data_IF_750334433618
#
_entry.id   IF_750334433618
#
_cell.length_a   1.000
_cell.length_b   1.000
_cell.length_c   1.000
_cell.angle_alpha   90.00
_cell.angle_beta   90.00
_cell.angle_gamma   90.00
#
_symmetry.space_group_name_H-M   'P 1'
#
loop_
_entity.id
_entity.type
_entity.pdbx_description
1 polymer ?
#
# COMPACT_ATOMS: atom_id res chain seq x y z
N UNK A 1 -5.67 24.84 -4.26
CA UNK A 1 -5.49 25.09 -5.24
C UNK A 1 -4.55 26.66 -5.44
N UNK A 2 -3.98 26.63 -6.78
CA UNK A 2 -3.04 27.96 -6.73
C UNK A 2 -3.86 29.18 -7.38
N UNK A 3 -3.50 30.37 -7.23
CA UNK A 3 -3.88 31.60 -8.30
C UNK A 3 -4.75 31.69 -9.25
N UNK A 4 -3.90 30.46 -10.11
CA UNK A 4 -3.99 30.40 -11.71
C UNK A 4 -5.42 29.89 -11.71
N UNK A 5 -5.33 28.67 -11.61
CA UNK A 5 -6.29 27.26 -10.79
C UNK A 5 -7.61 28.09 -10.23
N UNK A 6 -7.65 28.62 -9.44
CA UNK A 6 -8.72 29.52 -8.85
C UNK A 6 -9.09 30.62 -9.41
N UNK A 7 -8.70 31.04 -10.88
CA UNK A 7 -9.06 31.81 -11.91
C UNK A 7 -10.26 31.27 -12.56
N UNK A 8 -9.10 30.09 -13.45
CA UNK A 8 -9.58 29.57 -14.08
C UNK A 8 -11.17 28.86 -13.32
N UNK A 9 -11.19 28.04 -12.17
CA UNK A 9 -12.50 27.51 -11.72
C UNK A 9 -13.60 28.37 -11.77
N UNK A 10 -13.17 29.81 -10.95
CA UNK A 10 -14.22 31.04 -10.87
C UNK A 10 -14.71 31.50 -12.18
N UNK A 11 -13.93 31.24 -13.94
CA UNK A 11 -14.20 32.13 -15.07
C UNK A 11 -15.02 30.53 -15.28
N UNK A 12 -14.93 29.82 -15.62
CA UNK A 12 -15.77 28.57 -15.78
C UNK A 12 -17.44 28.56 -15.02
N UNK A 13 -17.14 28.59 -13.74
CA UNK A 13 -18.03 28.26 -12.64
C UNK A 13 -19.40 30.12 -12.72
N UNK A 14 -18.49 31.01 -13.24
CA UNK A 14 -19.37 32.53 -13.53
C UNK A 14 -19.60 32.24 -14.65
N UNK A 15 -19.11 31.64 -15.58
CA UNK A 15 -20.17 31.32 -17.18
C UNK A 15 -20.99 30.82 -17.07
N UNK A 16 -21.03 29.67 -16.32
CA UNK A 16 -22.32 28.40 -16.45
C UNK A 16 -23.35 29.32 -15.29
N UNK A 17 -23.19 29.70 -14.47
CA UNK A 17 -23.90 30.74 -14.05
C UNK A 17 -24.94 31.55 -14.26
N UNK A 18 -24.40 32.65 -15.61
CA UNK A 18 -24.73 33.55 -16.38
C UNK A 18 -26.03 33.26 -16.92
N UNK A 19 -25.79 31.62 -17.63
CA UNK A 19 -26.51 31.19 -18.15
C UNK A 19 -27.82 30.49 -17.55
N UNK A 20 -28.01 30.89 -16.58
CA UNK A 20 -28.96 30.87 -15.38
C UNK A 20 -29.28 29.13 -15.75
N UNK A 21 -28.99 28.10 -15.63
CA UNK A 21 -28.84 26.62 -15.97
C UNK A 21 -28.20 26.21 -15.11
N UNK A 22 -28.80 24.77 -14.74
CA UNK A 22 -28.63 23.96 -13.12
C UNK A 22 -26.57 23.54 -13.89
N UNK A 23 -25.90 23.54 -12.95
CA UNK A 23 -24.58 22.68 -12.95
C UNK A 23 -24.58 21.76 -13.23
N UNK A 24 -25.50 20.37 -12.75
CA UNK A 24 -25.90 19.06 -13.11
C UNK A 24 -26.52 19.25 -14.57
N UNK A 25 -26.50 19.42 -15.37
CA UNK A 25 -26.86 19.68 -16.60
C UNK A 25 -25.43 19.97 -17.71
N UNK A 26 -24.38 20.40 -16.76
CA UNK A 26 -23.08 20.43 -17.32
C UNK A 26 -22.33 19.36 -17.47
N UNK A 27 -21.49 19.43 -18.64
CA UNK A 27 -19.99 18.01 -18.12
C UNK A 27 -19.21 19.05 -18.25
N UNK A 28 -17.69 18.61 -17.66
CA UNK A 28 -16.44 19.11 -17.74
C UNK A 28 -15.37 18.08 -17.91
N UNK A 29 -14.42 18.63 -18.59
CA UNK A 29 -13.25 17.87 -18.81
C UNK A 29 -11.74 18.18 -19.77
N UNK A 30 -11.04 17.51 -19.38
CA UNK A 30 -9.63 18.34 -19.92
C UNK A 30 -9.33 17.89 -21.28
N UNK A 31 -8.47 18.68 -22.09
CA UNK A 31 -8.25 18.24 -23.38
C UNK A 31 -6.81 19.12 -23.73
N UNK A 32 -6.16 18.33 -24.65
CA UNK A 32 -4.58 19.34 -25.86
C UNK A 32 -5.49 19.94 -26.66
N UNK A 33 -6.58 19.87 -27.19
CA UNK A 33 -6.76 20.61 -28.27
C UNK A 33 -8.70 20.71 -27.53
N UNK A 34 -9.32 22.04 -27.11
CA UNK A 34 -10.57 22.08 -26.69
C UNK A 34 -11.41 22.36 -27.24
N UNK A 35 -10.98 22.93 -28.85
CA UNK A 35 -11.96 23.22 -29.89
C UNK A 35 -12.29 22.20 -30.18
N UNK A 36 -11.35 20.96 -30.91
CA UNK A 36 -11.36 19.43 -31.31
C UNK A 36 -12.73 18.30 -30.58
N UNK A 37 -11.99 18.84 -29.16
CA UNK A 37 -12.97 17.93 -28.30
C UNK A 37 -14.12 18.33 -28.10
N UNK A 38 -14.08 19.98 -27.76
CA UNK A 38 -15.91 20.14 -27.73
C UNK A 38 -16.78 19.61 -28.87
N UNK A 39 -16.49 20.31 -30.31
CA UNK A 39 -17.28 20.80 -31.75
C UNK A 39 -17.45 19.54 -32.13
N UNK A 40 -16.11 18.58 -32.48
CA UNK A 40 -15.89 17.41 -33.19
C UNK A 40 -16.16 16.03 -32.40
N UNK A 41 -15.73 16.45 -30.74
CA UNK A 41 -15.69 15.44 -29.79
C UNK A 41 -16.96 14.93 -28.98
N UNK A 42 -17.39 15.61 -28.63
CA UNK A 42 -18.95 16.11 -27.89
C UNK A 42 -20.11 16.43 -28.98
N UNK A 43 -19.85 16.72 -29.91
CA UNK A 43 -21.06 17.59 -30.84
C UNK A 43 -21.78 18.89 -30.64
N UNK A 44 -20.46 19.60 -30.45
CA UNK A 44 -21.19 21.22 -29.29
C UNK A 44 -21.33 21.82 -30.70
N UNK A 45 -22.13 22.55 -30.44
CA UNK A 45 -22.73 23.49 -32.09
C UNK A 45 -22.18 25.22 -30.98
N UNK A 46 -20.96 25.10 -31.85
CA UNK A 46 -20.19 26.56 -31.51
C UNK A 46 -21.34 27.49 -31.65
N UNK A 47 -22.23 27.79 -32.20
CA UNK A 47 -22.93 29.29 -32.46
C UNK A 47 -24.43 29.36 -31.66
N UNK A 48 -25.02 28.20 -30.88
CA UNK A 48 -25.75 27.71 -30.56
C UNK A 48 -26.06 27.31 -28.94
N UNK A 49 -24.82 26.30 -28.73
CA UNK A 49 -24.53 26.13 -27.39
C UNK A 49 -24.13 26.58 -26.28
N UNK A 50 -24.33 26.78 -25.12
CA UNK A 50 -23.27 27.03 -23.94
C UNK A 50 -21.85 26.47 -24.00
N UNK A 51 -21.01 26.98 -24.07
CA UNK A 51 -19.76 26.28 -23.80
C UNK A 51 -18.67 27.08 -23.60
N UNK A 52 -17.76 26.70 -22.67
CA UNK A 52 -15.99 27.37 -22.66
C UNK A 52 -15.13 26.93 -22.54
N UNK A 53 -13.80 27.43 -23.23
CA UNK A 53 -12.49 26.40 -22.31
C UNK A 53 -11.79 27.69 -22.21
N UNK A 54 -10.54 26.88 -20.90
CA UNK A 54 -9.65 27.81 -20.35
C UNK A 54 -8.52 27.24 -20.65
N UNK A 55 -7.09 27.72 -20.76
CA UNK A 55 -5.80 27.19 -20.11
C UNK A 55 -5.05 27.09 -19.01
N UNK A 56 -4.58 26.36 -18.47
CA UNK A 56 -3.98 26.23 -17.10
C UNK A 56 -2.35 26.07 -17.52
N UNK A 57 -1.58 26.71 -16.47
CA UNK A 57 -0.17 26.43 -16.38
C UNK A 57 0.77 25.26 -17.11
N UNK A 58 -0.39 24.06 -16.45
CA UNK A 58 -0.17 22.85 -17.00
C UNK A 58 -0.90 21.80 -17.11
N UNK A 59 -0.66 20.26 -17.22
CA UNK A 59 -1.91 19.31 -17.57
C UNK A 59 -2.09 19.42 -16.21
N UNK A 60 -1.37 19.05 -15.02
CA UNK A 60 -1.64 19.05 -13.83
C UNK A 60 -2.65 19.65 -13.23
N UNK A 61 -2.74 20.96 -13.29
CA UNK A 61 -3.74 22.25 -12.93
C UNK A 61 -4.57 22.11 -14.16
N UNK A 62 -4.54 21.69 -15.17
CA UNK A 62 -6.05 21.24 -15.58
C UNK A 62 -6.80 20.17 -15.14
N UNK A 63 -6.03 18.89 -14.75
CA UNK A 63 -7.02 17.78 -13.85
C UNK A 63 -7.35 18.08 -12.54
N UNK A 64 -6.28 18.94 -11.84
CA UNK A 64 -7.21 19.75 -10.62
C UNK A 64 -8.21 20.36 -10.45
N UNK A 65 -8.21 21.70 -11.86
CA UNK A 65 -9.09 22.43 -11.86
C UNK A 65 -10.23 21.46 -12.26
N UNK A 66 -10.26 20.77 -12.89
CA UNK A 66 -11.73 19.57 -14.03
C UNK A 66 -12.21 18.76 -12.43
N UNK A 67 -11.33 17.95 -12.00
CA UNK A 67 -11.94 17.38 -10.45
C UNK A 67 -12.42 18.66 -9.51
N UNK A 68 -11.69 19.31 -9.47
CA UNK A 68 -12.43 20.37 -8.47
C UNK A 68 -14.09 20.88 -8.77
N UNK A 69 -14.16 21.22 -10.09
CA UNK A 69 -15.31 21.57 -10.61
C UNK A 69 -16.43 20.51 -10.33
N UNK A 70 -16.02 19.37 -10.27
CA UNK A 70 -17.13 18.24 -11.42
C UNK A 70 -17.58 18.03 -9.53
N UNK A 71 -16.10 17.65 -8.16
CA UNK A 71 -16.68 17.45 -6.70
C UNK A 71 -17.76 18.35 -6.33
N UNK A 72 -16.96 19.67 -6.49
CA UNK A 72 -17.59 20.62 -5.52
C UNK A 72 -18.69 21.45 -6.46
N UNK A 73 -19.49 21.02 -7.60
CA UNK A 73 -20.55 21.80 -8.21
C UNK A 73 -21.27 20.51 -8.92
N UNK A 74 -20.97 19.61 -8.58
CA UNK A 74 -22.00 18.41 -9.02
C UNK A 74 -22.10 18.44 -10.53
N UNK A 75 -21.45 19.44 -11.79
CA UNK A 75 -20.83 18.85 -13.10
C UNK A 75 -21.02 17.52 -13.31
N UNK A 76 -20.85 16.85 -14.54
CA UNK A 76 -20.91 15.47 -14.75
C UNK A 76 -19.04 16.14 -15.96
N UNK A 77 -18.41 14.47 -15.44
CA UNK A 77 -16.67 14.75 -15.94
C UNK A 77 -16.83 13.15 -16.59
N UNK A 78 -15.69 13.57 -17.71
CA UNK A 78 -14.82 12.05 -17.72
C UNK A 78 -14.16 11.29 -16.56
N UNK A 79 -13.31 10.23 -16.95
CA UNK A 79 -12.68 9.55 -16.05
C UNK A 79 -11.22 9.94 -15.80
N UNK A 80 -11.16 11.10 -15.93
CA UNK A 80 -9.43 11.75 -15.99
C UNK A 80 -8.46 11.60 -17.41
N UNK A 81 -9.16 11.40 -18.52
CA UNK A 81 -8.34 11.35 -19.97
C UNK A 81 -7.55 11.89 -20.33
N UNK A 82 -6.77 12.62 -20.09
CA UNK A 82 -5.81 13.45 -20.38
C UNK A 82 -4.50 13.07 -20.87
N UNK A 83 -3.84 13.14 -21.50
CA UNK A 83 -2.70 13.38 -21.79
C UNK A 83 -1.31 14.24 -21.60
N UNK A 84 -0.41 14.38 -21.74
CA UNK A 84 0.72 15.53 -21.27
C UNK A 84 0.59 17.09 -22.06
N UNK A 85 -0.23 16.64 -23.28
CA UNK A 85 -0.64 17.70 -24.01
C UNK A 85 -1.79 18.82 -23.46
N UNK A 86 -2.81 17.92 -22.37
CA UNK A 86 -3.73 18.64 -21.90
C UNK A 86 -3.86 19.64 -20.44
N UNK A 87 -3.58 20.96 -21.34
CA UNK A 87 -3.23 22.01 -20.40
C UNK A 87 -4.70 22.66 -20.46
N UNK A 88 -5.78 22.61 -21.19
CA UNK A 88 -7.06 23.16 -21.43
C UNK A 88 -8.60 22.51 -20.95
N UNK A 89 -8.81 23.00 -19.99
CA UNK A 89 -9.94 22.71 -19.42
C UNK A 89 -11.22 23.40 -20.36
N UNK A 90 -12.32 22.44 -20.62
CA UNK A 90 -13.75 22.91 -21.10
C UNK A 90 -14.64 22.39 -20.44
N UNK A 91 -15.62 22.93 -20.52
CA UNK A 91 -17.25 22.69 -20.20
C UNK A 91 -18.42 23.18 -21.16
N UNK A 92 -19.34 22.47 -21.09
CA UNK A 92 -20.57 22.89 -22.16
C UNK A 92 -21.35 22.24 -21.75
N UNK A 93 -22.74 22.47 -21.89
CA UNK A 93 -24.52 22.38 -21.50
C UNK A 93 -24.64 20.83 -22.11
N UNK A 94 -25.16 20.14 -21.47
CA UNK A 94 -25.47 18.78 -22.17
C UNK A 94 -26.62 19.46 -22.97
N UNK A 95 -27.23 18.97 -24.16
CA UNK A 95 -27.98 19.24 -25.13
C UNK A 95 -28.24 18.12 -25.75
N UNK A 96 -29.27 17.67 -26.42
CA UNK A 96 -29.69 16.60 -26.95
C UNK A 96 -29.46 15.74 -28.05
N UNK A 97 -28.21 16.50 -28.46
CA UNK A 97 -27.56 16.01 -30.01
C UNK A 97 -25.99 16.46 -29.21
N UNK A 98 -25.76 16.78 -28.45
CA UNK A 98 -24.32 16.17 -27.23
C UNK A 98 -24.08 15.00 -27.22
N UNK A 99 -23.26 13.90 -27.12
CA UNK A 99 -23.16 12.34 -26.94
C UNK A 99 -23.80 12.26 -25.55
N UNK A 100 -22.80 12.70 -24.16
CA UNK A 100 -23.34 12.80 -23.11
C UNK A 100 -24.44 12.96 -22.73
N UNK A 101 -25.95 13.06 -24.05
CA UNK A 101 -27.38 13.04 -23.60
C UNK A 101 -28.66 12.30 -24.07
N UNK A 102 -27.52 11.51 -24.42
CA UNK A 102 -28.54 9.97 -25.09
C UNK A 102 -28.66 8.85 -24.31
N UNK A 103 -28.79 9.40 -22.69
CA UNK A 103 -29.68 8.52 -21.95
C UNK A 103 -30.92 9.54 -21.20
N UNK A 104 -31.94 8.90 -20.45
CA UNK A 104 -33.35 9.60 -20.02
C UNK A 104 -33.70 10.82 -20.50
N UNK A 105 -34.49 10.25 -21.57
CA UNK A 105 -35.93 10.56 -22.56
C UNK A 105 -36.87 9.78 -22.75
N UNK A 106 -36.80 8.72 -21.84
CA UNK A 106 -37.89 7.67 -21.87
C UNK A 106 -39.13 7.50 -20.82
N UNK A 107 -39.17 8.02 -19.56
CA UNK A 107 -39.62 7.53 -18.55
C UNK A 107 -39.67 9.08 -17.34
N UNK A 108 -40.38 10.29 -17.96
CA UNK A 108 -41.06 11.53 -16.99
C UNK A 108 -41.95 12.09 -17.29
N UNK A 109 -43.03 11.47 -17.52
CA UNK A 109 -44.36 12.34 -17.79
C UNK A 109 -46.04 11.55 -17.28
N UNK A 110 -45.35 11.45 -15.78
CA UNK A 110 -46.84 10.69 -14.99
C UNK A 110 -46.71 10.69 -13.17
N UNK A 111 -46.28 12.21 -12.84
CA UNK A 111 -45.49 12.44 -11.81
C UNK A 111 -46.28 12.50 -10.70
N UNK A 112 -47.07 12.04 -10.75
CA UNK A 112 -48.65 11.58 -9.15
C UNK A 112 -48.61 10.94 -8.16
N UNK A 113 -48.26 9.49 -8.95
CA UNK A 113 -48.12 8.57 -7.65
C UNK A 113 -46.67 7.49 -7.67
N UNK A 114 -45.35 7.95 -7.96
CA UNK A 114 -44.60 7.04 -8.55
C UNK A 114 -43.88 7.21 -7.24
N UNK A 115 -43.78 8.60 -6.76
CA UNK A 115 -42.91 9.46 -5.18
C UNK A 115 -43.16 8.46 -4.02
N UNK A 116 -44.48 8.23 -3.93
CA UNK A 116 -44.61 6.90 -2.34
C UNK A 116 -43.78 5.79 -2.63
N UNK A 117 -43.78 4.59 -4.16
CA UNK A 117 -43.00 3.51 -4.63
C UNK A 117 -41.69 4.04 -4.33
N UNK A 118 -41.12 4.82 -4.99
CA UNK A 118 -39.23 5.18 -5.17
C UNK A 118 -39.27 5.57 -3.82
N UNK A 119 -39.61 6.10 -2.57
CA UNK A 119 -39.08 5.87 -1.29
C UNK A 119 -38.82 5.09 -0.70
N UNK A 120 -39.99 3.91 -0.81
CA UNK A 120 -40.39 2.79 -0.15
C UNK A 120 -39.07 1.79 -1.14
N UNK A 121 -39.15 1.89 -2.22
CA UNK A 121 -38.23 1.26 -3.00
C UNK A 121 -36.71 1.02 -2.88
N UNK A 122 -35.86 2.86 -2.90
CA UNK A 122 -34.69 2.92 -2.97
C UNK A 122 -34.02 2.70 -1.56
N UNK A 123 -35.04 2.96 -0.30
CA UNK A 123 -34.79 2.19 0.68
C UNK A 123 -34.51 0.56 0.76
N UNK A 124 -34.84 0.01 -0.05
CA UNK A 124 -34.98 -1.34 -0.38
C UNK A 124 -34.08 -2.07 -1.03
N UNK A 125 -34.03 -1.37 -2.36
CA UNK A 125 -32.80 -1.76 -3.50
C UNK A 125 -31.67 -1.02 -3.59
N UNK A 126 -31.60 -0.08 -2.90
CA UNK A 126 -30.30 0.99 -2.87
C UNK A 126 -29.84 0.78 -1.09
N UNK A 127 -29.94 0.20 -0.18
CA UNK A 127 -29.00 0.50 0.68
C UNK A 127 -27.49 0.94 0.87
N UNK A 128 -26.76 2.12 0.93
CA UNK A 128 -25.77 2.54 1.15
C UNK A 128 -25.78 3.52 -0.20
N UNK A 129 -25.54 4.71 -0.37
CA UNK A 129 -24.96 5.59 -0.75
C UNK A 129 -23.35 4.98 -1.40
N UNK A 130 -22.76 4.79 -2.26
CA UNK A 130 -21.02 4.12 -2.14
C UNK A 130 -20.41 5.10 -2.32
N UNK A 131 -20.49 5.43 -0.83
CA UNK A 131 -19.28 6.52 -0.40
C UNK A 131 -18.08 5.80 -0.38
N UNK A 132 -17.36 6.51 -1.31
CA UNK A 132 -15.55 6.14 -1.84
C UNK A 132 -14.81 6.43 -0.60
N UNK A 133 -14.74 5.26 0.14
CA UNK A 133 -13.45 5.40 1.28
C UNK A 133 -12.57 6.28 1.02
N UNK A 134 -12.26 7.26 1.56
CA UNK A 134 -10.88 7.80 1.51
C UNK A 134 -9.86 7.85 2.95
N UNK A 135 -8.79 8.19 2.24
CA UNK A 135 -7.45 8.55 3.63
C UNK A 135 -7.18 9.66 3.30
N UNK A 136 -7.10 10.52 4.64
CA UNK A 136 -6.37 11.79 4.74
C UNK A 136 -5.41 11.79 6.39
N UNK A 137 -4.36 12.54 5.56
CA UNK A 137 -3.48 13.28 6.97
C UNK A 137 -4.65 14.20 7.81
N UNK A 138 -4.37 14.35 9.33
CA UNK A 138 -5.09 14.72 10.03
C UNK A 138 -4.32 16.13 10.42
N UNK A 139 -2.97 16.01 10.08
CA UNK A 139 -2.08 16.66 10.85
C UNK A 139 -2.20 18.24 9.86
N UNK A 140 -2.56 19.33 10.50
CA UNK A 140 -2.28 20.65 10.52
C UNK A 140 -1.38 21.90 10.37
N UNK A 141 0.22 21.13 10.56
CA UNK A 141 1.24 21.86 10.58
C UNK A 141 2.51 21.03 9.83
N UNK A 142 3.47 22.24 9.11
CA UNK A 142 4.57 21.38 9.11
C UNK A 142 4.91 20.35 9.76
N UNK A 143 5.84 19.17 9.63
CA UNK A 143 6.10 18.53 10.79
C UNK A 143 8.12 18.82 10.41
N UNK A 144 8.95 18.94 11.28
CA UNK A 144 10.10 18.40 11.05
C UNK A 144 10.90 17.71 11.72
N UNK A 145 10.60 16.46 10.78
CA UNK A 145 11.17 14.76 11.45
C UNK A 145 12.97 14.73 11.24
N UNK A 146 13.59 14.44 12.09
CA UNK A 146 15.21 14.19 11.84
C UNK A 146 15.16 12.91 10.73
N UNK A 147 16.08 13.42 10.18
CA UNK A 147 16.29 12.11 9.03
C UNK A 147 16.54 10.40 9.82
N UNK A 148 15.68 9.55 9.58
CA UNK A 148 16.08 8.66 10.39
C UNK A 148 15.51 8.04 11.53
N UNK A 149 14.48 8.80 11.92
CA UNK A 149 13.91 8.87 13.23
C UNK A 149 12.68 8.29 12.83
N UNK A 150 11.58 8.09 13.49
CA UNK A 150 10.22 8.31 13.21
C UNK A 150 9.71 9.32 14.03
N UNK A 151 8.14 9.56 13.16
CA UNK A 151 7.26 10.84 13.57
C UNK A 151 5.81 9.74 13.71
N UNK A 152 5.41 10.41 14.13
CA UNK A 152 3.62 10.14 14.12
C UNK A 152 2.69 11.18 12.46
N UNK A 153 2.25 10.25 12.39
CA UNK A 153 1.04 11.05 11.99
C UNK A 153 -0.68 11.20 11.88
N UNK A 154 -1.17 11.31 12.35
CA UNK A 154 -2.50 11.12 12.70
C UNK A 154 -3.14 10.83 11.28
N UNK A 155 -3.34 9.57 11.09
CA UNK A 155 -4.34 9.24 9.80
C UNK A 155 -5.99 8.81 9.97
N UNK A 156 -6.65 9.36 8.97
CA UNK A 156 -7.68 8.99 9.03
C UNK A 156 -8.31 8.26 7.65
N UNK A 157 -9.37 7.37 7.69
CA UNK A 157 -9.86 6.82 7.19
C UNK A 157 -11.69 6.88 7.03
N UNK A 158 -12.44 7.02 6.02
CA UNK A 158 -13.85 7.44 6.21
C UNK A 158 -14.37 7.59 4.76
N UNK A 159 -16.14 7.08 5.17
CA UNK A 159 -16.62 6.69 4.39
C UNK A 159 -16.25 4.92 3.90
N UNK A 160 -15.55 4.22 4.82
CA UNK A 160 -15.67 2.84 4.61
C UNK A 160 -16.85 2.16 4.98
N UNK A 161 -16.96 0.59 4.76
CA UNK A 161 -17.83 -0.19 5.26
C UNK A 161 -17.28 -0.53 6.76
N UNK A 162 -18.18 -0.64 7.46
CA UNK A 162 -18.01 -1.12 8.75
C UNK A 162 -17.21 -2.52 9.23
N UNK A 163 -16.18 -2.61 9.71
CA UNK A 163 -15.65 -3.96 10.04
C UNK A 163 -14.29 -4.32 8.90
N UNK A 164 -14.55 -3.35 7.73
CA UNK A 164 -13.68 -3.67 6.72
C UNK A 164 -12.25 -3.41 7.63
N UNK A 165 -11.11 -4.00 6.63
CA UNK A 165 -9.76 -3.85 6.70
C UNK A 165 -8.96 -3.35 5.58
N UNK A 166 -7.80 -2.15 6.46
CA UNK A 166 -7.40 -1.62 5.14
C UNK A 166 -5.64 -1.61 5.94
N UNK A 167 -4.95 -1.77 5.04
CA UNK A 167 -3.41 -1.43 4.81
C UNK A 167 -2.98 -0.10 4.55
N UNK A 168 -2.68 0.62 5.88
CA UNK A 168 -2.15 1.58 5.36
C UNK A 168 -0.55 2.10 5.44
N UNK A 169 -0.29 2.50 4.56
CA UNK A 169 1.25 3.13 4.72
C UNK A 169 1.31 4.68 4.33
N UNK A 170 2.64 5.71 4.97
CA UNK A 170 3.35 6.66 4.23
C UNK A 170 3.67 6.64 3.15
N UNK A 171 3.74 7.30 2.24
CA UNK A 171 4.56 7.53 1.00
C UNK A 171 5.00 9.04 1.25
N UNK A 172 6.98 8.85 1.24
CA UNK A 172 7.17 10.24 1.70
C UNK A 172 8.58 10.26 0.33
N UNK A 173 8.13 12.00 -0.53
CA UNK A 173 9.53 12.01 -0.99
C UNK A 173 9.43 13.43 -1.27
N UNK A 174 10.29 13.71 -2.82
CA UNK A 174 10.68 14.96 -2.79
C UNK A 174 9.26 15.69 -3.90
N UNK A 175 8.34 14.71 -4.15
CA UNK A 175 7.10 15.55 -5.19
C UNK A 175 6.18 14.61 -4.99
N UNK A 176 4.79 14.54 -5.52
CA UNK A 176 3.43 13.96 -5.65
C UNK A 176 3.93 12.86 -6.43
N UNK A 177 4.71 12.79 -7.82
CA UNK A 177 5.57 11.82 -8.86
C UNK A 177 6.85 11.15 -8.33
N UNK A 178 7.26 11.61 -7.10
CA UNK A 178 8.44 10.68 -6.71
C UNK A 178 7.75 10.28 -4.82
N UNK A 179 7.82 9.18 -4.83
CA UNK A 179 8.02 8.77 -3.00
C UNK A 179 8.44 7.70 -2.72
N UNK A 180 9.54 7.93 -2.88
CA UNK A 180 10.20 6.49 -2.99
C UNK A 180 10.84 6.28 -1.13
N UNK A 181 11.10 7.73 -0.22
CA UNK A 181 11.78 7.88 0.76
C UNK A 181 11.13 8.02 2.11
N UNK A 182 9.60 7.35 1.64
CA UNK A 182 9.26 7.04 2.66
C UNK A 182 9.41 5.11 3.51
N UNK A 183 8.85 5.10 5.00
CA UNK A 183 8.79 3.67 5.97
C UNK A 183 7.87 4.07 6.23
N UNK A 184 7.13 2.93 6.45
CA UNK A 184 5.67 3.05 7.76
C UNK A 184 6.26 2.01 8.34
N UNK A 185 6.12 1.37 9.70
CA UNK A 185 6.05 1.30 11.17
C UNK A 185 4.72 -0.17 10.86
N UNK A 186 5.33 -1.28 10.99
CA UNK A 186 3.84 -2.19 11.58
C UNK A 186 4.39 -2.48 12.73
N UNK A 187 3.33 -2.25 13.78
CA UNK A 187 3.83 -2.96 15.02
C UNK A 187 3.44 -4.32 15.43
N UNK A 188 2.78 -5.06 14.43
CA UNK A 188 2.29 -6.72 14.85
C UNK A 188 3.35 -7.24 14.60
N UNK A 189 4.47 -6.88 13.69
CA UNK A 189 5.59 -7.50 13.49
C UNK A 189 7.20 -6.46 13.61
N UNK A 190 7.04 -5.47 14.42
CA UNK A 190 7.70 -4.57 14.83
C UNK A 190 8.62 -4.17 13.32
N UNK A 191 8.48 -4.16 12.16
CA UNK A 191 9.18 -3.72 11.42
C UNK A 191 8.86 -2.28 10.40
N UNK A 192 9.74 -2.01 9.61
CA UNK A 192 9.95 -0.41 9.40
C UNK A 192 10.04 -1.67 7.83
N UNK A 193 8.61 -0.61 7.23
CA UNK A 193 8.79 -0.85 5.86
C UNK A 193 8.52 -0.13 4.51
N UNK A 194 9.23 0.05 3.73
CA UNK A 194 9.12 0.73 2.14
C UNK A 194 7.83 0.71 1.51
N UNK A 195 7.99 1.84 1.02
CA UNK A 195 6.44 2.27 0.03
C UNK A 195 7.11 1.37 -1.26
N UNK A 196 8.06 1.17 -1.80
CA UNK A 196 8.45 0.93 -3.10
C UNK A 196 8.67 -0.65 -3.17
N UNK A 197 7.15 -1.53 -3.50
CA UNK A 197 7.21 -2.47 -4.08
C UNK A 197 5.78 -2.48 -4.49
N UNK A 198 5.64 -2.96 -5.78
CA UNK A 198 4.44 -3.39 -6.80
C UNK A 198 4.04 -4.84 -6.15
N UNK A 199 2.60 -4.82 -5.79
CA UNK A 199 1.92 -6.16 -5.39
C UNK A 199 2.94 -7.04 -4.35
N UNK A 200 3.61 -6.83 -3.98
CA UNK A 200 4.57 -7.34 -2.54
C UNK A 200 4.17 -6.52 -1.35
N UNK A 201 4.44 -5.50 -1.25
CA UNK A 201 4.53 -4.44 -0.17
C UNK A 201 3.47 -3.66 0.29
N UNK A 202 2.02 -4.81 0.46
CA UNK A 202 1.27 -4.58 1.41
C UNK A 202 1.20 -5.65 2.31
N UNK A 203 1.03 -6.90 2.34
CA UNK A 203 0.43 -7.49 2.81
C UNK A 203 1.34 -7.60 4.56
N UNK A 204 2.48 -7.43 4.42
CA UNK A 204 3.33 -6.56 5.56
C UNK A 204 2.95 -5.53 6.09
N UNK A 205 1.94 -4.14 5.31
CA UNK A 205 1.73 -3.14 5.84
C UNK A 205 0.86 -3.11 7.15
N UNK A 206 0.93 -2.06 8.27
CA UNK A 206 0.09 -1.81 8.98
C UNK A 206 -1.61 -2.06 8.84
N UNK A 207 -2.20 -2.68 9.68
CA UNK A 207 -3.78 -2.69 8.98
C UNK A 207 -4.88 -2.64 9.96
N UNK A 208 -5.67 -1.61 9.50
CA UNK A 208 -6.47 -0.71 10.27
C UNK A 208 -7.89 -1.67 10.42
N UNK A 209 -8.76 -1.67 11.50
CA UNK A 209 -10.13 -2.11 10.77
C UNK A 209 -11.06 -1.09 11.12
N UNK A 210 -12.24 -0.70 10.11
CA UNK A 210 -12.81 0.59 10.24
C UNK A 210 -14.05 0.59 11.61
N UNK A 211 -14.37 1.12 12.09
CA UNK A 211 -15.53 1.73 13.30
C UNK A 211 -17.16 1.33 12.54
N UNK A 212 -18.04 0.91 13.31
CA UNK A 212 -19.28 0.79 12.99
C UNK A 212 -19.84 2.01 12.59
N UNK A 213 -18.85 3.31 12.50
CA UNK A 213 -19.49 4.32 11.65
C UNK A 213 -18.80 4.71 10.58
N UNK A 214 -17.94 3.71 10.06
CA UNK A 214 -17.57 3.37 9.12
C UNK A 214 -16.23 4.83 8.80
N UNK A 215 -15.68 4.80 9.41
CA UNK A 215 -14.50 5.93 9.95
C UNK A 215 -13.84 5.03 10.84
N UNK A 216 -11.85 5.55 11.03
CA UNK A 216 -10.90 5.09 11.54
C UNK A 216 -10.00 6.34 11.70
N UNK A 217 -9.32 6.62 12.97
CA UNK A 217 -8.57 8.08 13.47
C UNK A 217 -8.00 7.35 14.12
N UNK A 218 -6.18 6.93 14.09
CA UNK A 218 -5.16 6.91 15.33
C UNK A 218 -3.75 7.70 14.53
N UNK A 219 -2.93 7.34 15.17
CA UNK A 219 -1.33 7.91 14.66
C UNK A 219 -0.72 6.91 14.27
N UNK A 220 -0.54 6.71 12.48
CA UNK A 220 0.59 6.09 11.81
C UNK A 220 1.59 6.44 12.01
N UNK A 221 2.68 5.49 12.85
CA UNK A 221 4.27 5.88 12.69
C UNK A 221 4.84 5.71 11.35
N UNK A 222 5.75 6.58 11.14
CA UNK A 222 6.25 6.96 9.61
C UNK A 222 7.88 7.54 10.06
N UNK A 223 8.71 7.28 9.10
CA UNK A 223 9.88 7.52 8.54
C UNK A 223 10.37 7.93 7.79
N UNK A 224 11.23 8.59 7.53
CA UNK A 224 12.21 8.52 5.87
C UNK A 224 13.61 7.88 6.17
N UNK A 225 14.35 7.31 5.11
CA UNK A 225 14.80 6.23 4.99
C UNK A 225 16.07 6.90 4.99
N UNK A 226 16.95 5.94 5.76
CA UNK A 226 18.42 6.57 6.05
C UNK A 226 19.23 6.73 4.70
N UNK A 227 19.73 8.04 4.87
CA UNK A 227 20.24 8.16 3.00
C UNK A 227 19.31 9.16 2.30
N UNK A 228 18.39 9.20 2.42
CA UNK A 228 16.87 10.70 1.89
C UNK A 228 17.71 12.20 2.17
N UNK A 229 17.71 12.50 1.11
CA UNK A 229 18.42 14.04 0.99
C UNK A 229 17.46 14.88 2.20
N UNK A 230 18.53 15.41 2.10
CA UNK A 230 18.07 17.04 3.19
C UNK A 230 17.04 17.87 2.14
N UNK A 231 16.26 17.71 1.75
CA UNK A 231 15.51 18.87 0.75
C UNK A 231 14.04 18.55 1.73
N UNK A 232 13.09 19.45 1.54
CA UNK A 232 11.96 19.85 1.76
C UNK A 232 11.27 18.32 1.09
N UNK A 233 10.44 18.03 1.85
CA UNK A 233 9.51 16.84 1.35
C UNK A 233 8.14 16.73 1.52
N UNK A 234 7.03 15.83 0.70
CA UNK A 234 5.63 15.92 1.05
C UNK A 234 5.71 14.34 1.43
N UNK A 235 4.88 14.00 2.32
CA UNK A 235 3.84 12.95 2.61
C UNK A 235 2.58 12.44 2.23
N UNK A 236 2.20 11.74 1.59
CA UNK A 236 0.98 11.20 1.57
C UNK A 236 0.52 9.61 2.25
N UNK A 237 -0.69 9.82 2.21
CA UNK A 237 -1.11 8.50 2.37
C UNK A 237 -1.67 7.87 1.61
N UNK A 238 -1.42 6.08 1.74
CA UNK A 238 -1.93 5.97 1.21
C UNK A 238 -2.45 4.19 1.73
N UNK A 239 -3.92 4.06 1.34
CA UNK A 239 -4.84 2.77 1.75
C UNK A 239 -5.03 1.86 0.59
N UNK A 240 -4.96 0.62 1.13
CA UNK A 240 -5.43 -0.70 0.14
C UNK A 240 -6.53 -1.38 1.11
N UNK A 241 -7.49 -1.14 0.76
CA UNK A 241 -8.48 -2.79 0.73
C UNK A 241 -8.03 -4.05 1.53
N UNK A 242 -8.07 -4.67 2.34
CA UNK A 242 -7.58 -6.16 2.39
C UNK A 242 -8.08 -6.93 1.92
N UNK A 243 -7.93 -7.65 1.02
CA UNK A 243 -8.74 -8.33 0.06
C UNK A 243 -7.79 -10.07 0.50
N UNK A 244 -8.14 -10.67 1.32
CA UNK A 244 -7.87 -12.30 1.88
C UNK A 244 -6.52 -11.93 2.06
N UNK A 245 -5.46 -10.59 2.51
CA UNK A 245 -3.89 -10.92 2.75
C UNK A 245 -3.30 -10.03 1.06
N UNK A 246 -4.24 -9.74 0.29
CA UNK A 246 -3.72 -9.32 -0.95
C UNK A 246 -4.36 -7.60 -0.54
N UNK A 247 -4.08 -6.56 -1.84
CA UNK A 247 -4.21 -5.33 -1.89
C UNK A 247 -5.08 -5.49 -3.23
N UNK A 248 -6.66 -5.10 -2.71
CA UNK A 248 -7.57 -4.86 -3.75
C UNK A 248 -7.76 -3.56 -4.05
N UNK A 249 -8.76 -2.61 -3.44
CA UNK A 249 -8.80 -1.55 -4.45
C UNK A 249 -7.95 -0.38 -3.38
N UNK A 250 -6.87 0.37 -3.57
CA UNK A 250 -5.59 1.20 -3.09
C UNK A 250 -6.79 2.40 -3.47
N UNK A 251 -6.24 3.53 -2.76
CA UNK A 251 -6.26 5.06 -3.13
C UNK A 251 -5.04 5.77 -2.37
N UNK A 252 -5.08 6.87 -2.76
CA UNK A 252 -3.88 8.09 -2.63
C UNK A 252 -4.85 9.05 -1.75
N UNK A 253 -3.97 9.51 -0.18
CA UNK A 253 -4.76 11.17 -0.33
C UNK A 253 -4.69 12.02 -1.30
N UNK A 254 -6.16 12.79 -0.92
CA UNK A 254 -5.97 14.52 -2.21
C UNK A 254 -5.18 15.33 -1.22
N UNK A 255 -4.57 14.83 0.19
CA UNK A 255 -3.99 16.22 0.73
C UNK A 255 -2.84 15.41 1.00
N UNK A 256 -1.64 16.75 1.17
CA UNK A 256 -0.47 15.77 1.31
C UNK A 256 0.11 16.99 2.67
N UNK A 257 0.89 16.13 3.42
CA UNK A 257 1.54 16.91 4.54
C UNK A 257 2.95 17.72 3.82
N UNK A 258 3.25 18.76 4.69
CA UNK A 258 4.87 18.99 4.45
C UNK A 258 5.41 18.40 5.13
N UNK A 259 7.10 17.95 5.08
CA UNK A 259 7.79 17.86 5.96
C UNK A 259 8.83 18.72 5.58
N UNK A 260 9.81 19.32 6.53
CA UNK A 260 11.03 19.88 6.26
C UNK A 260 11.81 19.03 6.99
N UNK A 261 12.29 18.19 6.76
CA UNK A 261 13.43 17.19 7.53
C UNK A 261 14.61 17.97 7.95
N UNK A 262 15.24 17.85 8.97
CA UNK A 262 16.79 18.12 9.73
C UNK A 262 17.24 16.88 9.74
N UNK A 263 18.88 17.08 9.40
CA UNK A 263 20.19 16.07 9.19
C UNK A 263 20.18 16.14 10.90
N UNK A 264 20.28 14.84 11.91
CA UNK A 264 20.80 15.49 13.01
C UNK A 264 21.86 15.17 12.80
N UNK A 265 22.46 16.34 14.41
CA UNK A 265 23.96 17.43 14.40
C UNK A 265 24.34 16.11 15.02
N UNK A 266 25.98 16.11 14.33
CA UNK A 266 26.52 15.30 15.05
C UNK A 266 27.05 14.95 16.25
N UNK A 267 26.63 14.16 17.41
CA UNK A 267 27.53 14.00 18.79
C UNK A 267 28.62 14.55 18.37
N UNK A 268 29.42 15.40 19.56
CA UNK A 268 30.58 15.72 19.65
C UNK A 268 31.24 14.36 20.37
N UNK A 269 32.10 13.76 19.37
CA UNK A 269 33.27 12.95 19.50
C UNK A 269 33.70 12.61 21.28
N UNK A 270 33.51 12.01 22.68
CA UNK A 270 34.37 12.74 23.78
C UNK A 270 35.46 12.25 23.50
N UNK A 271 35.89 13.61 23.65
CA UNK A 271 37.55 13.44 23.76
C UNK A 271 38.08 12.96 24.41
N UNK A 272 39.37 11.89 23.98
CA UNK A 272 39.83 11.33 24.63
C UNK A 272 40.52 11.55 26.17
N UNK A 273 40.33 11.33 27.03
CA UNK A 273 40.93 11.77 28.30
C UNK A 273 42.29 11.63 28.23
N UNK A 274 43.38 12.17 28.58
CA UNK A 274 45.16 12.15 28.71
C UNK A 274 44.89 11.20 29.78
N UNK A 275 45.63 10.08 28.73
CA UNK A 275 46.06 9.15 29.42
C UNK A 275 47.32 9.39 30.41
N UNK A 276 47.29 9.21 31.50
CA UNK A 276 48.84 9.06 32.57
C UNK A 276 49.84 8.99 31.95
N UNK A 277 50.94 9.50 31.37
CA UNK A 277 52.35 8.97 31.05
C UNK A 277 52.78 7.99 31.97
N UNK A 278 52.89 7.06 31.72
CA UNK A 278 53.38 5.78 32.34
C UNK A 278 55.25 6.44 32.93
N UNK A 279 55.62 6.46 34.18
CA UNK A 279 56.87 6.63 34.81
C UNK A 279 58.07 5.50 33.95
N UNK A 280 58.99 6.38 33.47
CA UNK A 280 60.26 5.12 33.18
C UNK A 280 60.29 4.10 33.91
N UNK A 281 60.41 2.91 33.44
CA UNK A 281 60.67 2.21 34.01
C UNK A 281 62.69 2.03 34.30
N UNK A 282 63.04 1.37 35.21
CA UNK A 282 64.23 1.55 35.63
C UNK A 282 64.76 0.07 34.31
N UNK A 283 66.13 0.55 33.87
CA UNK A 283 67.13 -0.45 33.20
C UNK A 283 67.48 -1.78 34.12
N UNK A 284 67.47 -2.37 33.57
CA UNK A 284 67.91 -3.67 33.80
C UNK A 284 69.43 -4.11 33.95
N UNK A 285 70.56 -4.63 34.91
CA UNK A 285 72.04 -4.46 35.16
C UNK A 285 72.17 -6.11 33.93
N UNK A 286 73.17 -5.73 33.37
CA UNK A 286 73.85 -6.50 32.71
C UNK A 286 74.47 -7.90 33.59
N UNK A 287 74.07 -9.28 33.22
CA UNK A 287 74.68 -9.97 33.89
C UNK A 287 75.59 -10.79 33.24
N UNK A 288 77.32 -11.35 33.72
CA UNK A 288 78.20 -11.68 32.63
C UNK A 288 77.79 -13.69 32.51
N UNK A 289 78.73 -13.76 31.53
CA UNK A 289 78.88 -15.00 30.62
C UNK A 289 79.87 -16.10 30.73
N UNK A 290 79.11 -17.27 30.65
CA UNK A 290 80.43 -18.66 29.66
C UNK A 290 80.64 -19.19 31.30
N UNK A 291 80.80 -20.41 31.37
CA UNK A 291 81.62 -21.14 30.11
C UNK A 291 80.78 -22.96 29.98
N UNK A 292 81.64 -23.96 29.36
CA UNK A 292 81.14 -25.08 28.49
C UNK A 292 81.09 -26.21 29.20
N UNK A 293 80.31 -27.40 28.74
CA UNK A 293 80.12 -29.01 28.30
C UNK A 293 81.71 -29.63 28.65
N UNK A 294 81.21 -30.88 29.17
CA UNK A 294 80.77 -32.13 28.75
C UNK A 294 79.80 -32.93 28.84
N UNK A 295 79.63 -33.87 27.85
CA UNK A 295 78.88 -35.03 28.15
C UNK A 295 79.48 -36.40 27.73
N UNK A 296 78.65 -37.90 28.06
CA UNK A 296 77.84 -38.12 28.50
C UNK A 296 77.34 -39.18 29.26
N UNK A 297 76.29 -39.82 29.52
CA UNK A 297 76.25 -41.35 29.12
C UNK A 297 74.90 -42.22 29.60
N UNK A 298 73.78 -42.41 28.57
CA UNK A 298 73.31 -43.92 29.04
C UNK A 298 72.90 -44.46 29.97
N UNK A 299 71.68 -44.66 30.71
CA UNK A 299 70.92 -46.12 30.57
C UNK A 299 69.13 -46.22 30.85
N UNK A 300 68.70 -47.04 30.94
CA UNK A 300 67.62 -48.03 30.25
C UNK A 300 66.50 -47.64 31.01
N UNK A 301 65.54 -47.79 30.02
CA UNK A 301 63.74 -47.74 31.10
C UNK A 301 63.90 -49.65 31.48
N UNK A 302 62.65 -49.52 32.59
CA UNK A 302 61.29 -50.18 32.10
C UNK A 302 60.66 -49.51 32.60
N UNK A 303 59.11 -49.68 32.21
CA UNK A 303 57.87 -49.58 32.78
C UNK A 303 57.29 -49.72 34.24
N UNK A 304 55.85 -48.58 33.95
CA UNK A 304 54.97 -48.40 35.25
C UNK A 304 53.95 -49.90 35.65
N UNK A 305 53.58 -50.14 36.87
CA UNK A 305 52.94 -51.41 36.93
C UNK A 305 52.41 -50.73 38.31
N UNK A 306 51.26 -50.72 39.10
CA UNK A 306 50.28 -50.54 39.68
C UNK A 306 49.59 -50.17 41.03
N UNK A 307 48.21 -49.61 41.60
CA UNK A 307 47.69 -49.67 42.68
C UNK A 307 46.28 -49.52 42.88
N UNK A 308 45.60 -49.83 43.74
CA UNK A 308 44.18 -50.24 42.97
C UNK A 308 42.61 -49.55 44.18
N UNK A 309 41.98 -50.00 43.77
CA UNK A 309 40.37 -48.97 44.61
C UNK A 309 40.31 -49.49 45.86
N UNK A 310 39.62 -48.87 46.86
CA UNK A 310 38.31 -49.73 47.82
C UNK A 310 36.74 -49.50 47.39
N UNK A 311 35.78 -50.10 48.32
CA UNK A 311 34.45 -51.03 47.70
C UNK A 311 33.72 -50.24 48.19
N UNK A 312 32.06 -50.44 47.79
CA UNK A 312 31.15 -51.16 48.35
C UNK A 312 30.19 -50.11 49.22
N UNK A 313 29.31 -49.71 49.09
CA UNK A 313 27.66 -50.23 49.82
C UNK A 313 27.24 -50.57 49.34
N UNK A 314 25.74 -50.47 50.59
CA UNK A 314 24.79 -52.10 50.13
C UNK A 314 23.46 -51.73 49.50
N UNK A 315 22.49 -52.40 49.54
CA UNK A 315 21.33 -52.36 48.66
C UNK A 315 20.18 -52.56 49.97
N UNK A 316 18.87 -52.31 48.90
CA UNK A 316 17.82 -52.80 49.57
C UNK A 316 16.29 -53.10 48.58
N UNK A 317 16.07 -54.23 48.09
CA UNK A 317 15.27 -54.88 47.43
C UNK A 317 13.91 -54.35 46.79
N UNK A 318 13.05 -54.56 45.87
CA UNK A 318 11.77 -54.90 45.43
C UNK A 318 11.82 -55.24 44.53
N UNK A 319 11.42 -56.61 43.87
CA UNK A 319 10.92 -56.86 42.31
C UNK A 319 9.72 -56.97 41.46
N UNK A 320 9.78 -57.17 40.33
CA UNK A 320 8.77 -56.49 38.82
C UNK A 320 8.25 -57.72 39.23
N UNK A 321 6.90 -58.18 38.20
CA UNK A 321 7.22 -58.24 36.39
C UNK A 321 6.62 -57.74 35.97
N UNK A 322 5.64 -57.24 34.30
CA UNK A 322 6.35 -58.41 33.19
C UNK A 322 6.21 -57.93 31.69
N UNK A 323 6.35 -58.87 30.90
CA UNK A 323 6.02 -59.16 29.54
C UNK A 323 6.30 -58.42 28.51
N UNK A 324 7.32 -58.04 27.67
CA UNK A 324 7.51 -58.77 26.42
C UNK A 324 6.76 -58.31 25.31
N UNK A 325 7.29 -58.28 23.74
CA UNK A 325 8.23 -58.98 23.22
C UNK A 325 8.72 -58.22 22.41
N UNK A 326 10.22 -58.66 21.96
CA UNK A 326 11.14 -58.50 20.56
C UNK A 326 10.16 -58.80 19.37
N UNK A 327 11.04 -57.64 18.26
CA UNK A 327 11.44 -58.45 17.26
C UNK A 327 12.56 -57.33 16.64
N UNK A 328 13.62 -58.48 16.28
CA UNK A 328 15.20 -57.63 15.36
C UNK A 328 15.24 -58.57 14.32
N UNK A 329 16.28 -58.20 13.40
CA UNK A 329 17.07 -57.24 13.39
C UNK A 329 16.46 -56.46 12.01
N UNK A 330 17.75 -56.45 11.01
CA UNK A 330 18.64 -56.37 10.33
C UNK A 330 18.72 -54.82 9.17
N UNK A 331 19.95 -54.47 8.62
CA UNK A 331 21.12 -54.11 9.40
C UNK A 331 21.51 -53.31 8.83
N UNK A 332 22.80 -53.29 8.86
CA UNK A 332 24.06 -52.63 8.03
C UNK A 332 24.17 -50.82 7.61
N UNK A 333 25.21 -50.07 7.50
CA UNK A 333 26.52 -50.06 8.27
C UNK A 333 27.25 -48.90 7.29
N UNK A 334 27.61 -48.05 8.54
CA UNK A 334 28.94 -47.06 8.59
C UNK A 334 28.99 -46.30 7.29
N UNK A 335 30.49 -45.19 6.94
CA UNK A 335 30.32 -44.62 8.38
C UNK A 335 30.87 -42.64 7.87
N UNK A 336 31.10 -42.22 8.48
CA UNK A 336 32.20 -40.60 8.45
C UNK A 336 31.89 -40.14 7.58
N UNK A 337 31.98 -38.73 7.26
CA UNK A 337 32.52 -37.74 8.15
C UNK A 337 33.80 -36.89 8.85
N UNK A 338 34.46 -36.93 7.63
CA UNK A 338 35.83 -36.36 7.80
C UNK A 338 36.58 -34.99 7.29
N UNK A 339 36.30 -33.66 7.82
CA UNK A 339 36.74 -32.42 8.02
C UNK A 339 37.82 -31.89 6.45
N UNK A 340 37.77 -30.49 6.72
CA UNK A 340 38.22 -29.71 5.41
C UNK A 340 37.54 -28.46 5.31
N UNK A 341 37.99 -27.06 5.72
CA UNK A 341 39.63 -26.31 6.00
C UNK A 341 39.36 -25.75 4.94
N UNK A 342 39.34 -24.06 5.20
CA UNK A 342 39.02 -23.00 4.23
C UNK A 342 40.01 -22.58 3.29
N UNK A 343 39.88 -22.47 2.19
CA UNK A 343 40.60 -21.05 1.42
C UNK A 343 39.93 -19.73 0.63
N UNK A 344 39.99 -18.87 1.26
CA UNK A 344 39.57 -17.45 0.72
C UNK A 344 40.15 -17.62 -0.78
N UNK A 345 39.24 -16.78 -1.85
CA UNK A 345 39.52 -15.97 -2.96
C UNK A 345 38.77 -15.35 -3.70
N UNK A 346 38.65 -14.32 -3.68
CA UNK A 346 37.94 -13.29 -5.13
C UNK A 346 37.04 -13.57 -6.03
N UNK A 347 36.28 -12.61 -6.64
CA UNK A 347 35.46 -12.39 -7.11
C UNK A 347 34.01 -13.55 -7.70
N UNK A 348 33.14 -12.88 -8.54
CA UNK A 348 32.93 -11.61 -8.73
C UNK A 348 32.61 -11.53 -10.41
N UNK A 349 31.55 -11.78 -10.91
CA UNK A 349 31.33 -11.38 -12.06
C UNK A 349 29.61 -11.16 -12.55
N UNK A 350 29.35 -11.27 -13.65
CA UNK A 350 27.63 -10.96 -13.75
C UNK A 350 26.79 -11.77 -14.36
N UNK A 351 25.89 -12.15 -13.81
CA UNK A 351 24.25 -11.89 -14.03
C UNK A 351 23.39 -13.04 -15.04
N UNK A 352 22.58 -12.92 -15.78
CA UNK A 352 21.92 -13.56 -16.56
C UNK A 352 21.30 -15.11 -16.11
N UNK A 353 20.03 -14.42 -15.44
CA UNK A 353 18.64 -15.36 -15.81
C UNK A 353 18.72 -16.90 -16.97
N UNK A 354 18.57 -17.86 -16.47
CA UNK A 354 17.65 -18.55 -17.67
C UNK A 354 17.70 -20.48 -16.41
N UNK A 355 16.35 -20.12 -16.67
CA UNK A 355 15.85 -21.64 -16.16
C UNK A 355 14.11 -21.83 -16.38
N UNK A 356 14.10 -22.11 -17.26
CA UNK A 356 12.37 -22.60 -17.52
C UNK A 356 11.93 -23.79 -16.89
N UNK A 357 11.27 -23.97 -15.40
CA UNK A 357 10.54 -25.09 -14.68
C UNK A 357 8.78 -24.53 -15.48
N UNK A 358 8.22 -24.91 -16.38
CA UNK A 358 7.09 -25.22 -16.64
C UNK A 358 6.49 -26.76 -15.31
N UNK A 359 5.96 -25.72 -14.41
CA UNK A 359 4.80 -26.55 -13.91
C UNK A 359 3.25 -26.45 -14.21
N UNK A 360 2.53 -27.00 -15.10
CA UNK A 360 1.37 -27.60 -15.16
C UNK A 360 0.87 -27.97 -13.50
N UNK A 361 -0.20 -27.44 -12.98
CA UNK A 361 -0.88 -28.07 -11.93
C UNK A 361 -2.54 -27.69 -11.83
N UNK A 362 -3.51 -27.99 -13.06
CA UNK A 362 -4.69 -27.59 -13.23
C UNK A 362 -5.47 -28.58 -11.99
N UNK A 363 -5.66 -27.22 -11.14
CA UNK A 363 -6.78 -27.61 -10.25
C UNK A 363 -7.82 -27.27 -10.15
N UNK A 364 -8.90 -27.62 -10.67
CA UNK A 364 -10.52 -27.74 -10.42
C UNK A 364 -10.96 -26.80 -9.05
N UNK A 365 -11.66 -25.85 -9.50
CA UNK A 365 -12.60 -25.26 -8.71
C UNK A 365 -14.13 -25.26 -8.28
N UNK A 366 -14.04 -26.53 -7.34
CA UNK A 366 -15.59 -27.26 -7.25
C UNK A 366 -16.55 -25.91 -7.15
N UNK A 367 -17.58 -26.02 -8.24
CA UNK A 367 -18.04 -24.83 -8.31
C UNK A 367 -19.78 -24.89 -6.73
N UNK A 368 -20.15 -24.16 -6.09
CA UNK A 368 -21.17 -23.68 -5.30
C UNK A 368 -21.05 -21.99 -5.27
N UNK A 369 -21.54 -21.41 -6.27
CA UNK A 369 -22.60 -20.02 -5.63
C UNK A 369 -22.41 -19.35 -7.15
N UNK A 370 -24.07 -20.72 -7.16
CA UNK A 370 -25.44 -20.37 -9.05
C UNK A 370 -26.29 -20.13 -8.38
N UNK A 371 -26.82 -19.38 -6.80
CA UNK A 371 -28.42 -20.02 -6.52
C UNK A 371 -29.06 -18.66 -6.17
N UNK A 372 -28.49 -17.85 -7.27
CA UNK A 372 -29.48 -16.35 -6.95
C UNK A 372 -30.48 -15.87 -8.42
N UNK A 373 -29.88 -16.36 -9.20
CA UNK A 373 -30.57 -16.29 -10.03
C UNK A 373 -31.23 -16.70 -11.40
N UNK A 374 -32.14 -18.06 -10.70
CA UNK A 374 -33.95 -18.31 -11.08
C UNK A 374 -34.73 -17.69 -10.95
N UNK A 375 -35.03 -17.16 -9.40
CA UNK A 375 -36.48 -16.97 -8.65
C UNK A 375 -36.65 -15.41 -9.59
N UNK A 376 -35.87 -14.46 -9.71
CA UNK A 376 -35.95 -13.41 -10.38
C UNK A 376 -36.39 -13.67 -12.07
N UNK A 377 -36.04 -14.11 -12.64
CA UNK A 377 -36.30 -14.89 -13.98
C UNK A 377 -37.51 -15.05 -14.16
N UNK A 378 -37.67 -16.24 -12.90
CA UNK A 378 -39.52 -16.15 -13.13
C UNK A 378 -40.30 -15.64 -12.80
N UNK A 379 -39.57 -14.28 -11.72
CA UNK A 379 -41.01 -13.44 -11.21
C UNK A 379 -40.92 -12.03 -12.29
N UNK A 380 -40.05 -12.35 -13.20
CA UNK A 380 -40.04 -11.55 -14.55
C UNK A 380 -40.81 -11.88 -15.59
N UNK A 381 -40.66 -13.24 -15.84
CA UNK A 381 -41.68 -13.47 -17.24
C UNK A 381 -42.84 -13.63 -16.78
N UNK A 382 -43.23 -13.80 -15.49
CA UNK A 382 -45.05 -13.69 -14.77
C UNK A 382 -45.58 -12.02 -15.15
N UNK A 383 -44.34 -11.37 -14.92
CA UNK A 383 -44.84 -9.97 -15.07
C UNK A 383 -45.26 -9.52 -16.05
N UNK A 384 -44.21 -10.18 -17.12
CA UNK A 384 -44.47 -9.83 -18.42
C UNK A 384 -45.82 -10.59 -19.40
N UNK A 385 -46.05 -11.91 -18.66
CA UNK A 385 -47.31 -12.46 -19.44
C UNK A 385 -48.42 -11.77 -18.63
N UNK A 386 -48.68 -10.83 -17.76
CA UNK A 386 -49.65 -10.20 -16.68
C UNK A 386 -49.50 -8.71 -17.67
N UNK A 387 -48.80 -8.24 -17.68
CA UNK A 387 -48.91 -7.15 -18.86
C UNK A 387 -49.18 -7.68 -19.97
N UNK A 388 -48.66 -8.63 -20.74
CA UNK A 388 -49.70 -8.71 -21.88
C UNK A 388 -50.78 -9.02 -22.46
N UNK A 389 -51.18 -10.11 -20.88
CA UNK A 389 -52.82 -10.67 -20.78
C UNK A 389 -53.73 -9.01 -20.55
N UNK A 390 -52.87 -8.19 -19.91
CA UNK A 390 -54.09 -7.25 -19.95
C UNK A 390 -53.58 -5.97 -21.03
N UNK A 391 -52.70 -5.86 -22.00
CA UNK A 391 -52.86 -5.08 -23.60
C UNK A 391 -53.88 -5.97 -23.67
N UNK A 392 -53.88 -7.43 -23.85
CA UNK A 392 -55.11 -7.64 -25.16
C UNK A 392 -56.76 -7.79 -24.35
N UNK A 393 -56.88 -7.81 -22.90
CA UNK A 393 -58.17 -6.83 -22.41
C UNK A 393 -58.71 -6.20 -22.38
N UNK A 394 -57.79 -4.55 -23.06
CA UNK A 394 -58.24 -3.40 -23.35
C UNK A 394 -58.62 -3.36 -24.68
N UNK A 395 -58.95 -4.60 -25.48
CA UNK A 395 -59.06 -4.04 -26.99
C UNK A 395 -60.19 -5.00 -27.01
N UNK A 396 -61.71 -5.08 -26.28
CA UNK A 396 -63.02 -5.38 -26.89
C UNK A 396 -64.13 -4.50 -26.45
#
# INVERSE_FOLDING_TARGET
MQQQESSVVNDIVQYIRRTNTPLTEWYVGIAGDAQARLFKGHGVNKDRDYWIYRECLSPDAARRVEQYVITNYQTDGGSGGGSDASRFVYAYKKERHTRERIINHGMFCCAGIIGFFITFCFSIVFPDHVLAATVTPVSVNTISPVIGNSFSVTASVSGALAGNIYFLKCRIGASSSSLTDGQTFNPQTSKWLDDTGSTGAWIDMPQVTIGADGTWQEALQCRMKNGAVDESKVLFLRACLNANSSCGTSFQSNSSLALNPIVPTPTPTPMPTPTSTPSPTPTPTPTPESTKTPTPTSTSTPTPTPTPAPLAQDAEITDPPEHANETVPIGLQFDELVRGAATDASGGDTGRNSDMIASDDARIYPAKSLAISFVSIGLGLALLALVTLWQAQGKL
#
